data_IF_549941516464
#
_entry.id   IF_549941516464
#
_cell.length_a   1.000
_cell.length_b   1.000
_cell.length_c   1.000
_cell.angle_alpha   90.00
_cell.angle_beta   90.00
_cell.angle_gamma   90.00
#
_symmetry.space_group_name_H-M   'P 1'
#
loop_
_entity.id
_entity.type
_entity.pdbx_description
1 polymer ?
#
# COMPACT_ATOMS: atom_id res chain seq x y z
N UNK A 1 12.81 -67.30 -10.14
CA UNK A 1 11.24 -67.43 -10.29
C UNK A 1 10.43 -66.10 -10.91
N UNK A 2 10.03 -65.90 -11.84
CA UNK A 2 9.64 -64.64 -12.18
C UNK A 2 8.21 -64.55 -12.56
N UNK A 3 7.49 -63.86 -11.89
CA UNK A 3 5.69 -63.58 -11.75
C UNK A 3 5.60 -62.22 -12.15
N UNK A 4 5.12 -62.30 -13.39
CA UNK A 4 4.95 -60.95 -14.15
C UNK A 4 3.19 -60.98 -14.72
N UNK A 5 2.52 -60.41 -14.05
CA UNK A 5 1.12 -59.73 -14.30
C UNK A 5 0.89 -58.16 -14.17
N UNK A 6 0.83 -57.36 -15.15
CA UNK A 6 0.48 -57.05 -16.24
C UNK A 6 -0.89 -56.20 -16.16
N UNK A 7 -0.45 -55.01 -16.51
CA UNK A 7 -1.93 -53.96 -16.83
C UNK A 7 -1.32 -52.68 -17.53
N UNK A 8 -1.52 -52.65 -18.85
CA UNK A 8 -1.74 -51.41 -19.18
C UNK A 8 -2.95 -50.46 -19.18
N UNK A 9 -3.02 -49.24 -18.68
CA UNK A 9 -4.41 -48.57 -18.63
C UNK A 9 -3.65 -47.12 -19.06
N UNK A 10 -3.55 -46.66 -20.38
CA UNK A 10 -3.69 -45.41 -21.28
C UNK A 10 -5.11 -44.88 -21.41
N UNK A 11 -5.32 -43.57 -20.25
CA UNK A 11 -6.63 -42.86 -20.99
C UNK A 11 -6.84 -42.01 -19.85
N UNK A 12 -6.48 -40.27 -20.07
CA UNK A 12 -6.94 -39.18 -19.89
C UNK A 12 -7.55 -38.85 -18.45
N UNK A 13 -6.88 -38.11 -17.83
CA UNK A 13 -7.67 -37.19 -17.00
C UNK A 13 -6.72 -35.29 -17.19
N UNK A 14 -7.12 -34.87 -17.78
CA UNK A 14 -6.39 -33.15 -18.05
C UNK A 14 -6.59 -33.04 -16.75
N UNK A 15 -5.32 -32.81 -16.21
CA UNK A 15 -5.11 -31.79 -14.68
C UNK A 15 -5.71 -30.39 -15.36
N UNK A 16 -6.77 -30.33 -15.68
CA UNK A 16 -7.19 -28.65 -14.85
C UNK A 16 -6.49 -27.93 -13.98
N UNK A 17 -5.78 -27.30 -14.27
CA UNK A 17 -5.07 -26.26 -13.50
C UNK A 17 -6.22 -25.48 -12.28
N UNK A 18 -6.32 -26.45 -11.15
CA UNK A 18 -7.26 -26.66 -10.35
C UNK A 18 -7.12 -25.33 -9.03
N UNK A 19 -8.25 -24.49 -9.03
CA UNK A 19 -8.43 -23.29 -7.94
C UNK A 19 -7.11 -22.23 -8.43
N UNK A 20 -7.43 -21.14 -9.10
CA UNK A 20 -7.65 -19.90 -8.88
C UNK A 20 -9.12 -20.11 -7.39
N UNK A 21 -8.44 -20.19 -6.30
CA UNK A 21 -9.38 -20.58 -5.10
C UNK A 21 -9.49 -18.78 -4.97
N UNK A 22 -10.88 -18.21 -4.77
CA UNK A 22 -10.60 -16.89 -4.72
C UNK A 22 -10.27 -16.29 -2.82
N UNK A 23 -9.62 -15.70 -2.67
CA UNK A 23 -8.94 -15.69 -1.71
C UNK A 23 -10.30 -15.41 -0.74
N UNK A 24 -10.67 -15.61 0.53
CA UNK A 24 -11.86 -15.52 0.86
C UNK A 24 -11.29 -14.00 1.65
N UNK A 25 -12.63 -13.25 1.52
CA UNK A 25 -12.66 -11.79 1.96
C UNK A 25 -11.63 -11.20 2.46
N UNK A 26 -10.63 -10.45 1.58
CA UNK A 26 -10.34 -8.85 2.20
C UNK A 26 -11.57 -8.11 2.53
N UNK A 27 -10.90 -7.79 4.09
CA UNK A 27 -12.02 -6.44 4.79
C UNK A 27 -11.99 -5.83 3.73
N UNK A 28 -13.21 -5.75 3.21
CA UNK A 28 -13.54 -4.47 1.90
C UNK A 28 -13.40 -3.10 2.64
N UNK A 29 -13.18 -2.67 3.96
CA UNK A 29 -12.68 -1.08 3.85
C UNK A 29 -11.26 -1.09 4.90
N UNK A 30 -10.46 -0.03 4.45
CA UNK A 30 -9.46 0.17 5.08
C UNK A 30 -9.96 0.81 6.41
N UNK A 31 -9.08 0.65 7.12
CA UNK A 31 -9.61 1.39 8.69
C UNK A 31 -9.40 3.10 8.25
N UNK A 32 -9.88 3.78 8.66
CA UNK A 32 -9.71 5.40 8.67
C UNK A 32 -7.89 5.79 9.33
N UNK A 33 -7.98 4.74 10.12
CA UNK A 33 -6.35 4.71 11.26
C UNK A 33 -5.53 4.32 10.53
N UNK A 34 -5.86 3.70 9.25
CA UNK A 34 -4.55 2.64 8.61
C UNK A 34 -4.52 3.94 7.32
N UNK A 35 -5.82 4.51 6.94
CA UNK A 35 -5.68 5.94 5.85
C UNK A 35 -4.86 6.74 6.30
N UNK A 36 -5.12 7.34 7.67
CA UNK A 36 -3.75 8.41 8.21
C UNK A 36 -2.91 7.82 8.45
N UNK A 37 -2.16 7.02 9.00
CA UNK A 37 -0.86 6.64 9.19
C UNK A 37 -0.29 6.00 7.70
N UNK A 38 -0.97 5.69 6.72
CA UNK A 38 -0.26 5.74 5.37
C UNK A 38 -0.44 7.27 4.99
N UNK A 39 -0.97 8.23 4.86
CA UNK A 39 -0.76 9.48 4.41
C UNK A 39 0.78 10.03 4.93
N UNK A 40 0.62 9.85 6.33
CA UNK A 40 1.78 10.19 7.00
C UNK A 40 3.36 9.09 6.32
N UNK A 41 3.25 8.35 6.05
CA UNK A 41 4.03 7.89 5.65
C UNK A 41 4.60 7.87 4.42
N UNK A 42 3.85 8.34 3.37
CA UNK A 42 3.87 8.45 2.36
C UNK A 42 4.20 10.11 2.12
N UNK A 43 3.87 10.55 2.45
CA UNK A 43 4.23 12.41 2.86
C UNK A 43 5.43 12.11 3.13
N UNK A 44 6.04 11.69 4.18
CA UNK A 44 7.42 11.52 4.62
C UNK A 44 8.36 10.68 4.07
N UNK A 45 7.87 9.46 2.97
CA UNK A 45 8.75 9.07 2.20
C UNK A 45 9.23 9.79 0.89
N UNK A 46 8.02 10.24 0.36
CA UNK A 46 8.42 10.99 -1.30
C UNK A 46 9.32 12.01 -0.47
N UNK A 47 8.99 12.59 0.68
CA UNK A 47 9.87 14.16 1.12
C UNK A 47 11.14 13.51 0.81
N UNK A 48 11.41 12.44 1.72
CA UNK A 48 12.95 11.59 1.74
C UNK A 48 13.67 11.63 0.34
N UNK A 49 12.78 11.03 -0.20
CA UNK A 49 13.43 10.73 -1.70
C UNK A 49 13.52 11.72 -2.65
N UNK A 50 12.46 12.79 -2.46
CA UNK A 50 12.85 14.01 -3.60
C UNK A 50 13.55 15.14 -2.90
N UNK A 51 13.60 15.13 -1.19
CA UNK A 51 14.25 15.96 -0.80
C UNK A 51 13.93 17.40 -0.82
N UNK A 52 15.08 18.68 -1.52
CA UNK A 52 14.61 19.86 -2.14
C UNK A 52 14.06 19.77 -3.22
N UNK A 53 14.31 19.04 -4.45
CA UNK A 53 14.07 19.01 -6.17
C UNK A 53 12.95 18.00 -6.27
N UNK A 54 11.65 19.35 -5.59
CA UNK A 54 10.35 18.56 -5.96
C UNK A 54 9.88 19.40 -6.99
N UNK A 55 10.20 19.13 -8.48
CA UNK A 55 10.02 19.39 -9.96
C UNK A 55 8.91 18.32 -9.96
N UNK A 56 7.72 18.28 -11.08
CA UNK A 56 6.52 17.38 -11.40
C UNK A 56 7.29 16.15 -11.65
N UNK A 57 8.57 16.26 -12.30
CA UNK A 57 8.73 14.93 -12.89
C UNK A 57 9.61 13.93 -11.64
N UNK A 58 10.19 14.75 -10.77
CA UNK A 58 10.68 13.98 -9.42
C UNK A 58 9.65 13.77 -8.32
N UNK A 59 8.72 14.32 -8.77
CA UNK A 59 7.42 13.91 -7.83
C UNK A 59 6.32 12.89 -8.05
N UNK A 60 6.39 13.04 -9.22
CA UNK A 60 5.22 11.52 -10.32
C UNK A 60 6.53 10.20 -10.31
N UNK A 61 7.56 10.17 -10.27
CA UNK A 61 8.38 9.42 -10.10
C UNK A 61 9.02 8.79 -8.52
N UNK A 62 8.66 9.56 -7.82
CA UNK A 62 8.23 10.20 -6.11
C UNK A 62 7.17 8.59 -6.17
N UNK A 63 5.79 9.15 -6.71
CA UNK A 63 4.71 8.46 -6.40
C UNK A 63 4.65 7.13 -7.47
N UNK A 64 5.24 6.99 -8.23
CA UNK A 64 5.16 5.51 -9.07
C UNK A 64 5.61 4.31 -8.50
N UNK A 65 6.38 4.32 -7.24
CA UNK A 65 6.98 3.29 -6.57
C UNK A 65 6.54 3.69 -4.82
N UNK A 66 5.35 4.88 -4.65
CA UNK A 66 5.75 5.24 -3.05
C UNK A 66 4.75 4.34 -2.51
N UNK A 67 3.83 3.39 -3.24
CA UNK A 67 3.20 1.94 -2.56
C UNK A 67 4.21 0.73 -2.67
N UNK A 68 5.30 0.70 -2.97
CA UNK A 68 5.72 -0.34 -2.34
C UNK A 68 6.45 -0.92 -1.25
N UNK A 69 6.01 -1.84 -0.98
CA UNK A 69 6.04 -2.77 0.53
C UNK A 69 7.21 -2.20 1.25
N UNK A 70 8.71 -2.30 0.47
CA UNK A 70 9.71 -1.65 0.98
C UNK A 70 9.71 -0.87 1.71
N UNK A 71 9.04 0.71 1.30
CA UNK A 71 8.49 1.70 1.81
C UNK A 71 7.87 1.65 3.39
N UNK A 72 6.94 1.08 3.55
CA UNK A 72 6.18 0.65 5.28
C UNK A 72 6.72 -0.09 5.70
N UNK A 73 8.31 -0.86 6.10
CA UNK A 73 8.54 -1.67 6.75
C UNK A 73 8.84 -1.10 8.18
N UNK A 74 8.77 0.09 8.50
CA UNK A 74 9.50 0.31 10.52
C UNK A 74 7.93 1.44 10.63
N UNK A 75 6.93 1.13 9.53
CA UNK A 75 5.83 2.29 10.18
C UNK A 75 4.83 1.10 10.89
N UNK A 76 4.04 1.89 12.17
CA UNK A 76 3.28 0.93 13.06
C UNK A 76 2.61 -0.55 12.66
N UNK A 77 1.64 -0.11 11.32
CA UNK A 77 1.69 -1.30 10.41
C UNK A 77 2.09 -1.53 9.55
N UNK A 78 2.86 -2.69 9.60
CA UNK A 78 3.74 -3.31 8.30
C UNK A 78 2.61 -3.62 7.34
N UNK A 79 3.64 -3.92 6.39
CA UNK A 79 2.67 -4.65 4.79
C UNK A 79 2.59 -5.96 5.34
N UNK A 80 1.25 -6.56 4.66
CA UNK A 80 0.42 -6.40 3.53
C UNK A 80 0.00 -4.66 3.97
N UNK A 81 -1.03 -4.67 5.11
CA UNK A 81 -1.70 -3.62 5.27
C UNK A 81 -1.78 -2.12 5.19
N UNK A 82 -0.12 -1.84 5.15
CA UNK A 82 -0.13 -0.52 4.44
C UNK A 82 0.21 -0.05 2.99
N UNK A 83 0.46 -1.16 2.61
CA UNK A 83 0.39 -1.52 0.91
C UNK A 83 -1.03 -1.26 0.74
N UNK A 84 -2.26 -2.29 0.89
CA UNK A 84 -3.32 -2.09 0.38
C UNK A 84 -3.76 -0.69 0.88
N UNK A 85 -3.42 0.07 2.06
CA UNK A 85 -4.12 1.29 2.25
C UNK A 85 -3.27 2.13 1.72
N UNK A 86 -2.72 2.13 0.90
CA UNK A 86 -1.34 3.12 0.13
C UNK A 86 -2.20 3.02 -1.14
N UNK A 87 -2.46 2.01 -1.81
CA UNK A 87 -3.02 1.94 -3.00
C UNK A 87 -4.31 2.21 -3.30
N UNK A 88 -4.95 2.05 -2.26
CA UNK A 88 -6.59 2.56 -1.65
C UNK A 88 -6.26 4.23 -1.49
N UNK A 89 -5.58 4.32 -0.62
CA UNK A 89 -5.40 6.16 -0.40
C UNK A 89 -4.78 6.83 -1.84
N UNK A 90 -3.91 6.27 -2.77
CA UNK A 90 -3.40 6.93 -3.90
C UNK A 90 -4.45 7.08 -4.96
N UNK A 91 -5.36 5.78 -5.36
CA UNK A 91 -6.29 5.89 -5.96
C UNK A 91 -7.38 6.99 -5.81
N UNK A 92 -7.38 7.71 -4.73
CA UNK A 92 -8.41 8.38 -4.09
C UNK A 92 -7.83 10.29 -4.21
N UNK A 93 -6.35 9.97 -3.50
CA UNK A 93 -5.87 11.28 -3.15
C UNK A 93 -4.61 11.61 -4.07
N UNK A 94 -4.16 11.16 -5.14
CA UNK A 94 -3.02 11.03 -5.88
C UNK A 94 -2.94 12.54 -6.18
N UNK A 95 -3.99 13.06 -7.07
CA UNK A 95 -3.67 14.70 -7.40
C UNK A 95 -3.37 15.59 -6.43
N UNK A 96 -3.90 15.45 -5.13
CA UNK A 96 -4.24 16.21 -3.98
C UNK A 96 -2.50 16.10 -3.05
N UNK A 97 -1.95 15.12 -3.28
CA UNK A 97 -0.47 14.46 -2.71
C UNK A 97 0.53 15.41 -3.83
N UNK A 98 0.56 15.45 -5.30
CA UNK A 98 1.12 15.65 -6.22
C UNK A 98 1.10 17.08 -6.00
N UNK A 99 -0.03 18.05 -6.20
CA UNK A 99 -0.17 19.50 -6.09
C UNK A 99 0.22 19.94 -4.93
N UNK A 100 0.08 19.06 -3.64
CA UNK A 100 0.86 20.00 -2.29
C UNK A 100 1.91 19.51 -2.32
N UNK A 101 2.93 18.73 -2.95
CA UNK A 101 4.64 18.81 -2.95
C UNK A 101 4.85 19.63 -4.06
N UNK A 102 4.45 19.37 -5.18
CA UNK A 102 5.43 20.47 -6.29
C UNK A 102 5.80 21.05 -5.75
N UNK A 103 6.88 21.84 -6.10
CA UNK A 103 7.13 23.40 -5.58
C UNK A 103 7.52 23.88 -4.27
N UNK A 104 6.69 22.98 -3.46
CA UNK A 104 6.53 23.16 -1.89
C UNK A 104 7.89 23.21 -1.68
N UNK A 105 8.43 24.10 -0.78
CA UNK A 105 9.43 24.33 0.39
C UNK A 105 9.08 24.17 2.01
N UNK A 106 8.04 23.28 1.82
CA UNK A 106 7.64 23.05 3.12
C UNK A 106 8.12 21.91 4.03
N UNK A 107 8.31 22.06 5.11
CA UNK A 107 8.97 20.78 6.06
C UNK A 107 7.80 19.82 6.22
N UNK A 108 8.20 18.56 6.67
CA UNK A 108 7.55 17.19 6.36
C UNK A 108 6.30 17.43 7.01
N UNK A 109 6.44 18.05 8.71
CA UNK A 109 5.50 18.08 9.36
C UNK A 109 4.35 18.92 8.69
N UNK A 110 4.64 20.24 8.66
CA UNK A 110 3.56 21.09 7.71
C UNK A 110 3.34 20.39 6.59
N UNK A 111 3.68 19.70 5.60
CA UNK A 111 3.06 18.75 4.82
C UNK A 111 2.76 17.90 4.97
N UNK A 112 2.10 16.86 6.38
CA UNK A 112 1.47 16.11 6.83
C UNK A 112 0.33 16.59 7.10
N UNK A 113 0.52 18.28 7.85
CA UNK A 113 -0.97 19.15 8.13
C UNK A 113 -1.62 19.26 6.92
N UNK A 114 -0.85 19.74 6.01
CA UNK A 114 -1.51 20.40 4.92
C UNK A 114 -2.35 19.18 4.36
N UNK A 115 -1.68 18.03 3.43
CA UNK A 115 -2.00 16.91 3.14
C UNK A 115 -2.91 16.07 3.70
N UNK A 116 -2.55 15.68 5.16
CA UNK A 116 -3.34 14.30 5.86
C UNK A 116 -4.40 15.06 6.69
N UNK A 117 -4.33 16.66 7.06
CA UNK A 117 -5.44 16.98 8.04
C UNK A 117 -6.74 17.75 7.29
N UNK A 118 -6.02 18.39 6.87
CA UNK A 118 -6.07 19.83 5.81
C UNK A 118 -6.85 19.19 4.40
N UNK A 119 -6.41 18.65 3.47
CA UNK A 119 -6.27 17.90 2.39
C UNK A 119 -7.31 17.08 2.18
N UNK A 120 -6.78 16.01 2.08
CA UNK A 120 -7.95 14.89 2.11
C UNK A 120 -8.39 14.67 3.22
N UNK A 121 -8.14 15.22 4.54
CA UNK A 121 -8.72 14.93 5.78
C UNK A 121 -8.93 13.86 6.19
N UNK A 122 -8.30 12.57 5.74
CA UNK A 122 -8.43 11.05 6.42
C UNK A 122 -7.39 10.87 8.16
N UNK A 123 -6.89 12.19 8.57
CA UNK A 123 -6.49 11.83 9.48
C UNK A 123 -7.55 12.44 10.83
N UNK A 124 -9.24 13.33 10.07
CA UNK A 124 -9.30 14.48 11.00
C UNK A 124 -10.01 13.37 12.01
N UNK A 125 -10.42 13.39 13.39
CA UNK A 125 -10.69 12.49 14.36
C UNK A 125 -9.76 11.19 14.33
N UNK A 126 -9.10 10.70 13.73
CA UNK A 126 -8.26 9.34 14.06
C UNK A 126 -7.57 10.12 15.62
N UNK A 127 -6.89 9.49 16.29
CA UNK A 127 -6.49 9.31 17.70
C UNK A 127 -5.06 8.52 17.34
N UNK A 128 -3.96 9.51 17.56
CA UNK A 128 -2.74 8.91 17.05
C UNK A 128 -1.67 8.67 18.16
N UNK A 129 -2.50 8.08 19.08
CA UNK A 129 -1.58 7.25 20.25
C UNK A 129 -2.47 6.22 20.42
N UNK A 130 -3.52 5.80 19.65
CA UNK A 130 -3.57 4.27 19.66
C UNK A 130 -2.57 3.53 18.92
N UNK A 131 -2.07 2.45 19.47
CA UNK A 131 -1.01 1.36 18.45
C UNK A 131 -1.83 0.90 18.26
N UNK A 132 -1.38 -0.22 16.77
CA UNK A 132 -2.11 -1.24 16.12
C UNK A 132 -1.95 -2.52 16.91
N UNK A 133 -3.67 -2.92 17.52
CA UNK A 133 -4.32 -3.29 18.15
C UNK A 133 -4.10 -5.20 16.81
N UNK A 134 -2.86 -5.95 16.92
CA UNK A 134 -3.08 -7.07 16.17
C UNK A 134 -4.25 -7.88 17.06
N UNK A 135 -5.68 -7.84 16.19
CA UNK A 135 -6.26 -9.14 16.68
C UNK A 135 -5.97 -10.47 15.29
#
# INVERSE_FOLDING_TARGET
KKTMRGSLILLSAVCLVGWVGAQPGMPTKIEKEHLCNVCKAITTEIVNKVKSKRTESSIAEALDEICDMKNFRVYDYPPPTMKKSCDEFMSDHEDAVEQALVGSKKGVDELVEDICQKGTKVCKGVDTNKRAETN
#
